data_IF_998001732797
#
_entry.id   IF_998001732797
#
_cell.length_a   1.000
_cell.length_b   1.000
_cell.length_c   1.000
_cell.angle_alpha   90.00
_cell.angle_beta   90.00
_cell.angle_gamma   90.00
#
_symmetry.space_group_name_H-M   'P 1'
#
loop_
_entity.id
_entity.type
_entity.pdbx_description
1 polymer ?
#
# COMPACT_ATOMS: atom_id res chain seq x y z
N UNK A 1 11.31 25.64 -9.52
CA UNK A 1 12.24 26.84 -9.96
C UNK A 1 11.35 28.09 -9.04
N UNK A 2 10.34 27.93 -8.39
CA UNK A 2 9.42 28.81 -7.24
C UNK A 2 10.89 29.36 -5.97
N UNK A 3 11.33 28.53 -5.84
CA UNK A 3 12.63 28.89 -4.91
C UNK A 3 13.93 29.44 -5.26
N UNK A 4 14.20 29.13 -6.04
CA UNK A 4 15.06 30.29 -6.81
C UNK A 4 14.92 31.69 -7.20
N UNK A 5 13.61 31.57 -7.57
CA UNK A 5 13.05 32.90 -7.97
C UNK A 5 13.01 33.73 -6.42
N UNK A 6 12.36 32.87 -5.69
CA UNK A 6 12.00 33.55 -3.96
C UNK A 6 13.36 34.43 -3.25
N UNK A 7 14.33 33.47 -4.07
CA UNK A 7 15.95 33.65 -3.39
C UNK A 7 16.91 34.78 -4.57
N UNK A 8 15.98 34.64 -5.63
CA UNK A 8 16.39 35.35 -6.67
C UNK A 8 18.26 35.30 -7.63
N UNK A 9 17.95 33.37 -7.33
CA UNK A 9 19.17 32.81 -7.61
C UNK A 9 18.97 32.62 -9.14
N UNK A 10 20.05 32.85 -9.84
CA UNK A 10 20.23 32.43 -11.18
C UNK A 10 21.29 31.01 -11.61
N UNK A 11 19.61 30.45 -12.54
CA UNK A 11 20.07 28.52 -12.76
C UNK A 11 20.95 29.36 -14.00
N UNK A 12 22.18 28.47 -14.41
CA UNK A 12 22.92 28.73 -15.66
C UNK A 12 22.72 26.48 -16.04
N UNK A 13 22.77 26.10 -17.06
CA UNK A 13 22.90 25.28 -17.41
C UNK A 13 23.84 25.17 -18.34
N UNK A 14 24.97 24.60 -19.05
CA UNK A 14 26.13 24.76 -19.43
C UNK A 14 25.66 24.31 -20.72
N UNK A 15 25.10 22.60 -20.30
CA UNK A 15 25.51 21.58 -21.13
C UNK A 15 24.07 21.80 -22.26
N UNK A 16 22.97 22.25 -21.75
CA UNK A 16 21.57 23.01 -22.27
C UNK A 16 21.63 24.09 -23.00
N UNK A 17 22.77 25.19 -22.54
CA UNK A 17 23.13 26.19 -22.83
C UNK A 17 21.83 27.43 -22.13
N UNK A 18 20.99 26.77 -21.06
CA UNK A 18 19.96 27.44 -20.14
C UNK A 18 20.61 28.48 -19.73
N UNK A 19 19.95 29.76 -19.13
CA UNK A 19 20.01 30.69 -18.54
C UNK A 19 18.57 31.45 -18.03
N UNK A 20 18.37 31.19 -16.67
CA UNK A 20 16.97 31.82 -16.21
C UNK A 20 16.76 33.17 -16.02
N UNK A 21 18.36 34.13 -16.48
CA UNK A 21 17.88 35.33 -16.46
C UNK A 21 17.58 35.82 -17.99
N UNK A 22 17.41 35.05 -19.03
CA UNK A 22 17.05 35.26 -20.57
C UNK A 22 15.56 34.63 -20.67
N UNK A 23 14.90 35.88 -21.46
CA UNK A 23 13.28 34.87 -21.33
C UNK A 23 13.35 34.11 -22.24
N UNK A 24 13.91 33.40 -22.94
CA UNK A 24 13.97 31.61 -23.86
C UNK A 24 14.17 31.11 -22.40
N UNK A 25 15.33 30.96 -21.71
CA UNK A 25 15.88 30.49 -20.79
C UNK A 25 14.77 30.22 -19.54
N UNK A 26 14.14 31.39 -19.37
CA UNK A 26 13.49 30.99 -18.16
C UNK A 26 11.71 30.26 -18.90
N UNK A 27 11.27 30.63 -20.00
CA UNK A 27 10.48 29.80 -20.88
C UNK A 27 10.93 28.21 -20.90
N UNK A 28 11.75 27.85 -21.00
CA UNK A 28 12.27 26.51 -21.39
C UNK A 28 12.50 26.23 -19.93
N UNK A 29 12.67 26.31 -18.99
CA UNK A 29 12.40 26.02 -17.66
C UNK A 29 11.36 26.14 -17.12
N UNK A 30 10.18 26.91 -17.41
CA UNK A 30 8.79 26.95 -16.68
C UNK A 30 8.57 25.47 -17.66
N UNK A 31 8.54 25.58 -18.86
CA UNK A 31 7.92 24.44 -19.70
C UNK A 31 8.24 22.93 -19.31
N UNK A 32 9.44 22.80 -18.82
CA UNK A 32 9.98 21.51 -18.35
C UNK A 32 9.52 21.52 -16.90
N UNK A 33 9.53 22.41 -16.04
CA UNK A 33 8.67 22.10 -14.69
C UNK A 33 7.66 21.78 -14.59
N UNK A 34 6.80 22.22 -15.59
CA UNK A 34 5.44 21.90 -16.02
C UNK A 34 5.47 20.57 -16.51
N UNK A 35 6.01 19.80 -17.32
CA UNK A 35 5.93 18.57 -17.68
C UNK A 35 6.72 17.13 -16.47
N UNK A 36 7.59 18.07 -15.33
CA UNK A 36 8.35 17.44 -14.42
C UNK A 36 6.90 17.12 -13.36
N UNK A 37 5.64 18.20 -13.20
CA UNK A 37 4.88 18.27 -12.46
C UNK A 37 3.86 17.61 -12.90
N UNK A 38 3.73 17.20 -13.76
CA UNK A 38 2.85 15.87 -14.99
C UNK A 38 3.52 14.79 -14.82
N UNK A 39 4.51 14.26 -14.75
CA UNK A 39 4.93 13.22 -14.80
C UNK A 39 5.45 12.69 -13.55
N UNK A 40 5.57 13.41 -11.98
CA UNK A 40 5.28 13.16 -11.15
C UNK A 40 3.72 13.06 -10.07
N UNK A 41 2.74 13.33 -11.19
CA UNK A 41 1.69 12.78 -10.70
C UNK A 41 1.02 11.79 -11.90
N UNK A 42 1.29 11.70 -13.01
CA UNK A 42 0.92 10.46 -13.54
C UNK A 42 2.04 9.30 -13.04
N UNK A 43 2.90 9.36 -12.80
CA UNK A 43 3.72 7.65 -12.03
C UNK A 43 2.78 7.64 -10.99
N UNK A 44 2.04 7.62 -10.35
CA UNK A 44 1.51 7.11 -8.67
C UNK A 44 0.22 6.27 -9.32
N UNK A 45 -0.44 7.30 -10.38
CA UNK A 45 -1.77 6.52 -10.60
C UNK A 45 -1.41 5.38 -11.72
N UNK A 46 -0.62 5.29 -12.90
CA UNK A 46 0.17 4.71 -13.63
C UNK A 46 0.60 2.80 -12.44
N UNK A 47 1.34 3.30 -11.99
CA UNK A 47 1.13 2.42 -10.48
C UNK A 47 0.19 1.72 -9.97
N UNK A 48 -0.66 2.54 -9.55
CA UNK A 48 -2.09 2.03 -8.84
C UNK A 48 -3.10 1.15 -9.96
N UNK A 49 -3.06 1.66 -11.14
CA UNK A 49 -3.75 0.81 -11.95
C UNK A 49 -3.39 -0.75 -12.48
N UNK A 50 -1.48 -0.36 -12.32
CA UNK A 50 -0.93 -1.57 -12.82
C UNK A 50 -0.95 -2.88 -11.34
N UNK A 51 -0.81 -2.52 -9.85
CA UNK A 51 -1.47 -3.09 -8.67
C UNK A 51 -2.95 -3.21 -8.75
N UNK A 52 -3.98 -2.73 -9.70
CA UNK A 52 -5.19 -3.37 -9.76
C UNK A 52 -5.16 -3.99 -10.47
N UNK A 53 -4.88 -3.78 -11.55
CA UNK A 53 -4.82 -4.79 -12.69
C UNK A 53 -4.09 -6.39 -12.42
N UNK A 54 -2.93 -6.40 -11.55
CA UNK A 54 -2.56 -7.54 -10.82
C UNK A 54 -2.94 -8.28 -9.95
N UNK A 55 -4.19 -7.27 -9.25
CA UNK A 55 -5.38 -7.87 -7.90
C UNK A 55 -6.47 -8.74 -8.72
N UNK A 56 -6.83 -8.00 -10.03
CA UNK A 56 -8.08 -8.27 -10.72
C UNK A 56 -7.49 -9.84 -11.57
N UNK A 57 -6.69 -10.13 -12.07
CA UNK A 57 -5.65 -11.24 -12.26
C UNK A 57 -5.51 -12.46 -11.61
N UNK A 58 -5.42 -11.69 -10.49
CA UNK A 58 -4.88 -13.20 -9.01
C UNK A 58 -3.39 -12.86 -8.50
N UNK A 59 -2.59 -11.94 -9.60
CA UNK A 59 -1.35 -12.23 -9.30
C UNK A 59 -1.19 -11.39 -7.80
N UNK A 60 0.80 -11.79 -8.24
CA UNK A 60 1.15 -11.34 -6.80
C UNK A 60 1.37 -9.86 -6.21
N UNK A 61 1.12 -9.30 -5.72
CA UNK A 61 0.90 -7.67 -5.37
C UNK A 61 1.39 -7.73 -3.90
N UNK A 62 2.50 -7.42 -3.66
CA UNK A 62 3.21 -7.55 -1.87
C UNK A 62 3.47 -8.52 -1.40
N UNK A 63 3.18 -8.66 0.14
CA UNK A 63 2.91 -9.43 0.53
C UNK A 63 1.46 -10.53 0.78
N UNK A 64 1.58 -11.50 0.61
CA UNK A 64 0.30 -12.27 1.31
C UNK A 64 -0.33 -11.83 2.18
N UNK A 65 -1.40 -11.80 2.54
CA UNK A 65 -2.32 -11.51 3.19
C UNK A 65 -2.44 -12.62 3.85
N UNK A 66 -2.77 -12.44 5.44
CA UNK A 66 -2.40 -13.87 6.29
C UNK A 66 -3.86 -14.34 6.24
N UNK A 67 -3.11 -15.90 6.57
CA UNK A 67 -4.07 -16.97 6.19
C UNK A 67 -3.97 -17.33 4.41
N UNK A 68 -2.71 -16.87 3.46
CA UNK A 68 -2.97 -17.35 2.12
C UNK A 68 -0.75 -17.14 2.05
N UNK A 69 -0.69 -17.71 1.22
CA UNK A 69 0.82 -17.66 0.40
C UNK A 69 0.85 -17.38 -0.84
N UNK A 70 1.82 -17.46 -1.27
CA UNK A 70 2.09 -17.28 -2.94
C UNK A 70 2.81 -18.67 -2.88
N UNK A 71 2.15 -19.61 -4.13
CA UNK A 71 2.24 -20.50 -4.79
C UNK A 71 1.98 -20.63 -6.21
N UNK A 72 3.09 -20.26 -7.21
CA UNK A 72 3.35 -19.77 -8.44
C UNK A 72 3.08 -19.03 -9.02
N UNK A 73 3.18 -17.83 -8.54
CA UNK A 73 2.84 -15.96 -8.25
C UNK A 73 1.19 -16.10 -8.01
N UNK A 74 0.54 -17.14 -7.64
CA UNK A 74 -0.79 -16.96 -7.18
C UNK A 74 -1.01 -17.02 -5.79
N UNK A 75 -1.90 -16.75 -5.52
CA UNK A 75 -2.63 -16.99 -3.67
C UNK A 75 -3.24 -18.34 -3.36
N UNK A 76 -2.51 -18.92 -2.57
CA UNK A 76 -2.60 -20.30 -2.10
C UNK A 76 -2.78 -20.32 -0.79
N UNK A 77 -4.48 -20.54 -0.30
CA UNK A 77 -4.67 -20.83 1.38
C UNK A 77 -3.81 -21.85 2.12
N UNK A 78 -3.72 -21.22 3.81
CA UNK A 78 -3.09 -21.46 4.60
C UNK A 78 -3.97 -21.94 5.77
N UNK A 79 -4.40 -23.29 5.91
CA UNK A 79 -5.48 -23.71 6.49
C UNK A 79 -5.37 -22.94 8.13
N UNK A 80 -4.39 -23.36 8.80
CA UNK A 80 -4.01 -22.71 9.90
C UNK A 80 -4.38 -21.51 10.25
N UNK A 81 -3.56 -20.59 9.79
CA UNK A 81 -3.78 -19.09 9.72
C UNK A 81 -5.63 -18.90 9.39
N UNK A 82 -5.69 -19.46 8.24
CA UNK A 82 -7.22 -18.90 7.98
C UNK A 82 -8.15 -19.00 9.17
N UNK A 83 -7.87 -20.27 9.59
CA UNK A 83 -8.71 -20.89 11.49
C UNK A 83 -8.57 -19.79 11.98
N UNK A 84 -7.36 -19.06 12.50
CA UNK A 84 -7.38 -17.94 13.17
C UNK A 84 -8.22 -17.01 12.21
N UNK A 85 -7.93 -16.21 11.59
CA UNK A 85 -8.93 -15.06 11.33
C UNK A 85 -10.35 -15.78 11.05
N UNK A 86 -10.65 -16.38 11.14
CA UNK A 86 -12.07 -17.06 10.97
C UNK A 86 -12.08 -16.77 12.71
N UNK A 87 -11.87 -17.10 14.06
CA UNK A 87 -11.94 -16.78 15.30
C UNK A 87 -11.91 -15.03 15.12
N UNK A 88 -10.71 -14.80 14.87
CA UNK A 88 -10.60 -13.07 14.74
C UNK A 88 -12.05 -12.62 14.50
N UNK A 89 -13.05 -13.03 13.00
CA UNK A 89 -13.82 -12.54 13.40
C UNK A 89 -14.92 -13.11 14.13
N UNK A 90 -15.06 -14.22 14.27
CA UNK A 90 -15.95 -14.37 15.38
C UNK A 90 -16.20 -13.88 16.59
N UNK A 91 -14.83 -13.60 16.95
CA UNK A 91 -14.68 -12.41 18.19
C UNK A 91 -15.09 -10.97 18.14
N UNK A 92 -15.11 -10.87 16.57
CA UNK A 92 -15.66 -9.27 16.35
C UNK A 92 -16.52 -9.30 15.99
N UNK A 93 -17.71 -10.13 15.72
CA UNK A 93 -18.73 -9.99 14.88
C UNK A 93 -20.03 -10.72 16.01
N UNK A 94 -19.85 -12.17 16.58
CA UNK A 94 -20.35 -12.44 17.66
C UNK A 94 -20.34 -11.82 18.99
N UNK A 95 -19.09 -12.09 19.45
CA UNK A 95 -18.62 -11.20 20.84
C UNK A 95 -18.82 -9.88 20.63
N UNK A 96 -18.66 -9.08 19.74
CA UNK A 96 -18.53 -7.94 19.76
C UNK A 96 -16.67 -7.04 20.51
N UNK A 97 -16.35 -7.76 20.51
CA UNK A 97 -14.71 -7.56 21.34
C UNK A 97 -13.85 -6.75 20.45
N UNK A 98 -13.48 -5.30 21.12
CA UNK A 98 -12.53 -4.57 20.53
C UNK A 98 -11.20 -5.18 20.27
N UNK A 99 -10.93 -4.60 19.16
CA UNK A 99 -9.58 -4.90 18.09
C UNK A 99 -8.31 -5.23 19.31
N UNK A 100 -8.67 -4.47 20.51
CA UNK A 100 -7.32 -4.41 21.59
C UNK A 100 -7.52 -5.60 22.63
N UNK A 101 -8.81 -6.08 22.71
CA UNK A 101 -8.97 -7.45 23.79
C UNK A 101 -8.55 -8.47 22.94
N UNK A 102 -9.18 -8.78 21.57
CA UNK A 102 -8.82 -9.73 20.51
C UNK A 102 -7.44 -9.87 20.23
N UNK A 103 -6.67 -9.24 19.99
CA UNK A 103 -4.89 -9.14 19.89
C UNK A 103 -4.50 -9.58 21.35
N UNK A 104 -5.04 -9.03 22.42
CA UNK A 104 -4.68 -9.26 23.67
C UNK A 104 -5.04 -10.79 24.24
N UNK A 105 -6.31 -11.48 23.22
CA UNK A 105 -6.63 -12.69 23.57
C UNK A 105 -5.41 -13.59 22.37
N UNK A 106 -5.50 -13.57 21.31
CA UNK A 106 -4.64 -14.14 20.71
C UNK A 106 -3.12 -14.52 21.39
N UNK A 107 -2.62 -13.44 21.65
CA UNK A 107 -1.07 -13.07 22.38
C UNK A 107 -1.02 -14.27 23.70
N UNK A 108 -1.99 -14.56 24.48
CA UNK A 108 -2.44 -15.17 25.91
C UNK A 108 -2.07 -16.37 25.22
N UNK A 109 -3.09 -16.54 24.00
CA UNK A 109 -2.80 -18.18 23.48
C UNK A 109 -2.21 -18.67 22.77
N UNK A 110 -0.54 -17.34 22.86
CA UNK A 110 0.59 -18.05 21.97
C UNK A 110 0.35 -18.12 20.49
N UNK A 111 -1.07 -17.58 19.73
CA UNK A 111 -1.14 -17.17 18.44
C UNK A 111 0.02 -16.63 17.80
N UNK A 112 0.61 -16.84 16.31
CA UNK A 112 1.92 -15.84 15.89
C UNK A 112 0.92 -15.70 15.01
N UNK A 113 1.59 -14.30 14.74
CA UNK A 113 0.88 -13.34 13.53
C UNK A 113 1.59 -13.62 12.19
N UNK A 114 1.66 -12.97 10.88
CA UNK A 114 2.27 -13.76 9.74
C UNK A 114 3.28 -13.50 9.68
N UNK A 115 4.68 -12.79 10.25
CA UNK A 115 5.81 -12.64 10.53
C UNK A 115 6.10 -12.94 11.93
N UNK A 116 5.62 -14.06 12.90
CA UNK A 116 5.59 -14.90 14.01
C UNK A 116 6.10 -13.72 14.98
N UNK A 117 5.63 -12.46 14.83
CA UNK A 117 5.41 -11.26 15.90
C UNK A 117 4.28 -11.51 16.94
N UNK A 118 4.16 -10.20 17.56
CA UNK A 118 2.66 -10.53 18.46
C UNK A 118 1.34 -9.79 17.68
N UNK A 119 0.31 -10.04 18.04
CA UNK A 119 -0.95 -9.35 17.24
C UNK A 119 -1.26 -8.01 18.01
N UNK A 120 -1.57 -6.73 17.14
CA UNK A 120 -1.83 -5.62 17.62
C UNK A 120 -3.18 -5.28 16.93
N UNK A 121 -3.48 -4.06 17.65
CA UNK A 121 -4.77 -3.77 17.18
C UNK A 121 -5.10 -3.59 15.94
N UNK A 122 -4.12 -3.14 15.40
CA UNK A 122 -4.32 -2.16 13.95
C UNK A 122 -4.02 -3.70 12.73
N UNK A 123 -3.25 -4.95 13.43
CA UNK A 123 -3.28 -5.81 12.32
C UNK A 123 -4.49 -6.96 12.19
N UNK A 124 -5.43 -6.68 13.93
CA UNK A 124 -6.86 -7.26 13.79
C UNK A 124 -7.87 -6.48 12.82
N UNK A 125 -7.81 -5.12 12.95
CA UNK A 125 -8.75 -4.11 12.35
C UNK A 125 -8.62 -4.67 10.79
N UNK A 126 -7.21 -4.39 10.19
CA UNK A 126 -6.96 -4.92 8.73
C UNK A 126 -7.64 -6.20 8.22
N UNK A 127 -7.02 -6.91 9.17
CA UNK A 127 -8.03 -8.60 9.23
C UNK A 127 -9.65 -8.55 8.76
N UNK A 128 -10.15 -7.70 9.54
CA UNK A 128 -11.24 -7.61 9.77
C UNK A 128 -12.39 -7.21 8.66
N UNK A 129 -11.37 -5.99 7.75
CA UNK A 129 -11.77 -5.02 6.95
C UNK A 129 -11.16 -5.89 5.42
N UNK A 130 -10.62 -6.76 5.59
CA UNK A 130 -10.48 -7.39 4.44
C UNK A 130 -11.64 -7.59 3.58
N UNK A 131 -11.57 -7.89 2.54
CA UNK A 131 -13.17 -8.48 1.77
C UNK A 131 -12.95 -9.90 1.48
N UNK A 132 -11.29 -10.42 1.23
CA UNK A 132 -10.64 -11.77 1.06
C UNK A 132 -11.57 -12.50 1.97
N UNK A 133 -11.70 -12.11 3.46
CA UNK A 133 -11.89 -12.84 4.50
C UNK A 133 -13.82 -13.22 4.51
N UNK A 134 -14.22 -11.80 4.05
CA UNK A 134 -15.84 -11.74 3.65
C UNK A 134 -16.48 -13.09 2.73
N UNK A 135 -15.60 -13.49 1.58
CA UNK A 135 -16.27 -14.63 1.00
C UNK A 135 -15.95 -16.15 1.41
N UNK A 136 -15.65 -16.28 2.37
CA UNK A 136 -15.14 -17.97 3.04
C UNK A 136 -16.32 -17.97 3.84
N UNK A 137 -17.30 -16.86 4.23
CA UNK A 137 -18.41 -17.67 5.23
C UNK A 137 -19.69 -18.32 4.12
N UNK A 138 -19.44 -18.54 2.80
CA UNK A 138 -20.42 -19.08 1.77
C UNK A 138 -20.03 -20.71 1.32
N UNK A 139 -18.78 -21.13 1.48
CA UNK A 139 -18.26 -22.05 1.46
C UNK A 139 -19.04 -23.29 2.48
N UNK A 140 -20.32 -23.77 2.06
CA UNK A 140 -20.83 -25.22 2.82
C UNK A 140 -20.03 -26.16 2.58
#
# INVERSE_FOLDING_TARGET
LNLFEKHKIRFVSVAEGLDSKTKSGKMVLDALSIMALWDAKSIPDRTREMIERKREIGERVGHAPFGYTYRNKRLAPLEKELAIAKLIREKREDENLSYHKIARFLNSQRLRSKRGGRWYAETIKGICKNSLYKRTSNIK
#
